data_IF_994569679127
#
_entry.id   IF_994569679127
#
_cell.length_a   1.000
_cell.length_b   1.000
_cell.length_c   1.000
_cell.angle_alpha   90.00
_cell.angle_beta   90.00
_cell.angle_gamma   90.00
#
_symmetry.space_group_name_H-M   'P 1'
#
loop_
_entity.id
_entity.type
_entity.pdbx_description
1 polymer ?
#
# COMPACT_ATOMS: atom_id res chain seq x y z
N UNK A 1 -25.01 22.67 -43.56
CA UNK A 1 -24.72 24.19 -44.17
C UNK A 1 -26.48 24.61 -44.04
N UNK A 2 -27.56 24.16 -44.26
CA UNK A 2 -28.92 24.90 -44.23
C UNK A 2 -29.34 25.08 -43.25
N UNK A 3 -29.28 25.45 -42.51
CA UNK A 3 -29.66 25.77 -40.92
C UNK A 3 -28.78 26.94 -40.37
N UNK A 4 -27.64 27.32 -41.16
CA UNK A 4 -26.69 28.87 -41.13
C UNK A 4 -27.37 29.70 -41.92
N UNK A 5 -27.86 29.73 -42.80
CA UNK A 5 -28.86 30.22 -44.00
C UNK A 5 -29.86 30.52 -43.43
N UNK A 6 -30.83 29.64 -42.78
CA UNK A 6 -32.30 29.81 -42.28
C UNK A 6 -31.77 31.26 -40.81
N UNK A 7 -30.67 30.65 -39.86
CA UNK A 7 -30.28 31.59 -39.17
C UNK A 7 -30.17 33.22 -39.72
N UNK A 8 -29.07 33.00 -40.37
CA UNK A 8 -28.97 34.75 -41.47
C UNK A 8 -30.31 35.11 -41.93
N UNK A 9 -30.49 34.32 -42.12
CA UNK A 9 -32.26 35.14 -42.99
C UNK A 9 -33.27 35.44 -42.14
N UNK A 10 -33.10 34.87 -41.14
CA UNK A 10 -34.04 35.17 -39.60
C UNK A 10 -33.03 36.41 -38.87
N UNK A 11 -31.99 36.79 -39.15
CA UNK A 11 -31.47 37.83 -38.94
C UNK A 11 -31.75 39.16 -39.79
N UNK A 12 -31.75 38.73 -41.08
CA UNK A 12 -32.27 39.80 -41.91
C UNK A 12 -33.41 40.39 -42.27
N UNK A 13 -34.58 39.32 -41.33
CA UNK A 13 -35.70 39.80 -41.36
C UNK A 13 -36.22 40.54 -40.24
N UNK A 14 -35.19 40.59 -39.35
CA UNK A 14 -35.41 41.21 -38.16
C UNK A 14 -34.73 42.32 -37.82
N UNK A 15 -33.71 42.40 -39.12
CA UNK A 15 -33.16 43.78 -39.49
C UNK A 15 -34.06 44.36 -40.17
N UNK A 16 -34.94 44.05 -41.10
CA UNK A 16 -35.90 44.63 -42.17
C UNK A 16 -37.37 44.64 -41.65
N UNK A 17 -37.31 44.21 -40.44
CA UNK A 17 -38.40 44.59 -39.59
C UNK A 17 -37.89 45.71 -38.75
N UNK A 18 -36.98 46.04 -38.33
CA UNK A 18 -36.61 47.17 -37.75
C UNK A 18 -36.95 48.30 -38.37
N UNK A 19 -35.91 48.57 -39.43
CA UNK A 19 -36.50 49.81 -40.80
C UNK A 19 -37.41 49.45 -41.06
N UNK A 20 -38.79 48.69 -41.01
CA UNK A 20 -39.67 48.81 -41.62
C UNK A 20 -40.80 49.85 -41.55
N UNK A 21 -41.32 50.33 -42.60
CA UNK A 21 -42.78 51.43 -42.07
C UNK A 21 -43.77 51.10 -41.24
N UNK A 22 -44.03 49.77 -40.42
CA UNK A 22 -44.52 49.14 -40.12
C UNK A 22 -44.56 49.51 -38.20
N UNK A 23 -43.29 50.41 -38.09
CA UNK A 23 -43.04 50.31 -36.46
C UNK A 23 -43.52 51.77 -36.57
N UNK A 24 -43.73 52.33 -37.58
CA UNK A 24 -44.41 53.99 -37.46
C UNK A 24 -45.68 54.01 -37.95
N UNK A 25 -46.72 52.97 -37.92
CA UNK A 25 -47.89 53.29 -37.40
C UNK A 25 -48.53 52.73 -36.47
N UNK A 26 -49.06 53.97 -35.96
CA UNK A 26 -49.66 54.03 -34.79
C UNK A 26 -50.99 53.05 -34.73
N UNK A 27 -51.11 51.19 -34.72
CA UNK A 27 -52.43 50.57 -34.83
C UNK A 27 -51.82 49.25 -34.17
N UNK A 28 -52.95 48.94 -33.28
CA UNK A 28 -52.77 47.59 -32.42
C UNK A 28 -52.33 46.50 -33.55
N UNK A 29 -52.65 46.28 -35.09
CA UNK A 29 -52.45 45.34 -35.61
C UNK A 29 -51.46 45.70 -36.16
N UNK A 30 -50.39 46.80 -36.88
CA UNK A 30 -48.97 46.66 -36.68
C UNK A 30 -48.26 46.32 -35.85
N UNK A 31 -48.53 46.94 -34.49
CA UNK A 31 -47.79 46.61 -33.18
C UNK A 31 -48.11 44.86 -33.08
N UNK A 32 -49.39 44.14 -33.04
CA UNK A 32 -49.37 42.20 -33.05
C UNK A 32 -48.56 41.56 -34.12
N UNK A 33 -48.48 42.27 -35.28
CA UNK A 33 -47.86 42.03 -36.44
C UNK A 33 -46.43 42.00 -36.42
N UNK A 34 -46.02 43.42 -35.93
CA UNK A 34 -44.32 43.72 -35.91
C UNK A 34 -43.65 42.26 -34.47
N UNK A 35 -44.43 42.42 -33.59
CA UNK A 35 -44.53 41.31 -32.43
C UNK A 35 -44.77 40.17 -32.73
N UNK A 36 -45.26 39.30 -34.03
CA UNK A 36 -45.79 37.99 -34.28
C UNK A 36 -44.17 37.71 -34.76
N UNK A 37 -43.69 38.39 -35.62
CA UNK A 37 -43.01 38.20 -36.68
C UNK A 37 -41.66 38.37 -36.00
N UNK A 38 -41.22 38.81 -34.74
CA UNK A 38 -39.91 39.19 -34.12
C UNK A 38 -40.21 38.04 -33.38
N UNK A 39 -41.09 37.74 -32.45
CA UNK A 39 -41.33 36.22 -31.98
C UNK A 39 -40.94 34.38 -32.89
N UNK A 40 -41.09 34.75 -34.03
CA UNK A 40 -40.71 33.80 -35.31
C UNK A 40 -39.61 33.82 -35.39
N UNK A 41 -38.81 35.27 -35.84
CA UNK A 41 -37.76 35.13 -36.13
C UNK A 41 -36.65 34.76 -34.83
N UNK A 42 -37.10 34.82 -33.70
CA UNK A 42 -36.37 34.87 -32.65
C UNK A 42 -36.42 33.15 -32.33
N UNK A 43 -37.13 32.67 -32.55
CA UNK A 43 -37.55 31.45 -32.88
C UNK A 43 -36.66 30.58 -33.60
N UNK A 44 -36.69 30.64 -34.72
CA UNK A 44 -35.54 30.44 -35.84
C UNK A 44 -34.22 30.55 -35.50
N UNK A 45 -33.80 31.69 -34.88
CA UNK A 45 -32.14 32.05 -34.16
C UNK A 45 -31.86 30.94 -33.06
N UNK A 46 -32.73 31.03 -32.53
CA UNK A 46 -32.68 29.85 -31.12
C UNK A 46 -32.24 28.74 -31.76
N UNK A 47 -33.37 28.16 -32.29
CA UNK A 47 -33.29 26.94 -33.22
C UNK A 47 -32.17 26.29 -33.73
N UNK A 48 -31.90 27.73 -34.68
CA UNK A 48 -30.65 27.18 -35.81
C UNK A 48 -29.44 27.21 -34.92
N UNK A 49 -29.18 28.12 -33.64
CA UNK A 49 -28.08 27.96 -32.85
C UNK A 49 -27.30 26.92 -32.01
N UNK A 50 -29.39 26.53 -31.66
CA UNK A 50 -29.39 25.56 -31.11
C UNK A 50 -28.52 24.15 -31.57
N UNK A 51 -29.31 23.59 -32.89
CA UNK A 51 -28.65 22.73 -33.59
C UNK A 51 -27.20 22.66 -33.86
N UNK A 52 -26.47 24.14 -34.12
CA UNK A 52 -25.33 24.49 -34.38
C UNK A 52 -24.30 24.24 -33.03
N UNK A 53 -24.48 23.99 -31.87
CA UNK A 53 -23.98 23.75 -30.88
C UNK A 53 -23.43 22.07 -30.39
N UNK A 54 -22.46 22.11 -30.02
CA UNK A 54 -22.08 20.54 -29.51
C UNK A 54 -23.31 20.17 -28.62
N UNK A 55 -23.44 18.67 -28.94
CA UNK A 55 -23.98 18.06 -27.51
C UNK A 55 -23.57 18.00 -26.25
N UNK A 56 -22.77 18.32 -26.05
CA UNK A 56 -22.30 18.60 -24.53
C UNK A 56 -23.18 20.21 -23.70
N UNK A 57 -23.54 20.60 -24.72
CA UNK A 57 -23.51 22.27 -24.07
C UNK A 57 -25.19 22.08 -24.46
N UNK A 58 -25.98 20.88 -24.98
CA UNK A 58 -27.09 20.94 -25.16
C UNK A 58 -28.26 20.54 -24.27
N UNK A 59 -27.22 20.10 -22.77
CA UNK A 59 -28.10 19.83 -21.70
C UNK A 59 -28.31 21.13 -20.72
N UNK A 60 -29.23 21.02 -19.99
CA UNK A 60 -30.49 20.70 -19.77
C UNK A 60 -31.68 21.16 -21.12
N UNK A 61 -32.25 20.43 -22.13
CA UNK A 61 -32.64 20.85 -23.59
C UNK A 61 -33.28 21.84 -23.97
N UNK A 62 -34.77 21.76 -23.16
CA UNK A 62 -35.50 23.03 -22.52
C UNK A 62 -35.11 24.38 -22.45
N UNK A 63 -34.32 24.59 -21.15
CA UNK A 63 -33.29 25.24 -20.50
C UNK A 63 -32.59 26.12 -21.63
N UNK A 64 -31.56 25.56 -22.37
CA UNK A 64 -30.64 25.91 -23.42
C UNK A 64 -31.69 26.49 -24.33
N UNK A 65 -32.84 26.22 -25.02
CA UNK A 65 -33.16 26.38 -26.00
C UNK A 65 -34.08 27.86 -25.67
N UNK A 66 -34.41 27.99 -24.01
CA UNK A 66 -35.47 28.91 -23.76
C UNK A 66 -34.26 30.18 -23.50
N UNK A 67 -33.04 29.79 -23.45
CA UNK A 67 -32.09 30.70 -22.95
C UNK A 67 -31.97 31.58 -24.05
N UNK A 68 -31.89 30.97 -25.38
CA UNK A 68 -30.97 31.63 -26.48
C UNK A 68 -32.65 32.29 -27.02
N UNK A 69 -33.45 31.64 -27.02
CA UNK A 69 -34.87 32.60 -27.40
C UNK A 69 -34.98 33.75 -26.76
N UNK A 70 -34.70 33.61 -25.39
CA UNK A 70 -34.86 34.75 -24.24
C UNK A 70 -33.97 35.96 -24.73
N UNK A 71 -32.64 35.87 -25.54
CA UNK A 71 -31.66 36.59 -25.68
C UNK A 71 -32.04 37.08 -27.27
N UNK A 72 -32.59 36.27 -27.87
CA UNK A 72 -32.97 36.70 -29.06
C UNK A 72 -33.85 38.02 -29.35
N UNK A 73 -35.00 38.11 -28.61
CA UNK A 73 -36.03 38.35 -28.28
C UNK A 73 -35.81 39.63 -27.32
N UNK A 74 -35.20 39.76 -26.63
CA UNK A 74 -34.94 40.84 -25.69
C UNK A 74 -34.33 42.41 -26.50
N UNK A 75 -33.27 41.54 -27.27
CA UNK A 75 -32.45 42.44 -27.92
C UNK A 75 -32.60 41.97 -29.50
N UNK A 76 -33.71 42.56 -30.20
CA UNK A 76 -33.76 42.41 -31.68
C UNK A 76 -32.55 43.21 -32.55
N UNK A 77 -32.32 42.17 -33.40
CA UNK A 77 -30.66 42.28 -34.08
C UNK A 77 -29.45 41.94 -33.67
N UNK A 78 -29.29 42.28 -32.61
CA UNK A 78 -28.49 42.38 -31.64
C UNK A 78 -28.29 41.31 -30.54
N UNK A 79 -29.08 41.09 -30.40
CA UNK A 79 -28.57 39.45 -29.53
C UNK A 79 -28.94 38.24 -31.00
N UNK A 80 -29.70 38.63 -32.06
CA UNK A 80 -29.24 37.25 -32.96
C UNK A 80 -28.03 37.13 -33.62
N UNK A 81 -27.32 38.56 -34.09
CA UNK A 81 -26.30 38.52 -34.29
C UNK A 81 -25.13 37.95 -33.42
N UNK A 82 -25.08 38.37 -31.77
CA UNK A 82 -24.58 37.81 -30.33
C UNK A 82 -24.24 36.91 -30.38
N UNK A 83 -25.44 35.60 -30.67
CA UNK A 83 -25.20 34.48 -30.84
C UNK A 83 -24.59 33.85 -31.43
N UNK A 84 -24.96 33.90 -33.00
CA UNK A 84 -24.05 33.72 -34.06
C UNK A 84 -22.58 34.03 -34.18
N UNK A 85 -22.27 34.81 -33.13
CA UNK A 85 -20.78 35.50 -33.09
C UNK A 85 -20.12 34.01 -31.65
N UNK A 86 -21.24 34.15 -30.84
CA UNK A 86 -20.79 33.33 -29.45
C UNK A 86 -20.47 31.76 -30.13
N UNK A 87 -21.37 31.18 -30.95
CA UNK A 87 -21.52 29.45 -31.56
C UNK A 87 -19.75 29.72 -32.50
N UNK A 88 -19.52 30.80 -33.35
CA UNK A 88 -18.60 31.01 -34.18
C UNK A 88 -17.28 30.58 -33.27
N UNK A 89 -17.49 31.57 -32.03
CA UNK A 89 -16.05 31.21 -31.08
C UNK A 89 -16.04 29.91 -30.23
N UNK A 90 -16.98 29.94 -29.87
CA UNK A 90 -17.21 27.89 -29.15
C UNK A 90 -16.80 27.53 -30.13
N UNK A 91 -16.99 26.75 -31.01
CA UNK A 91 -16.93 25.90 -31.84
C UNK A 91 -15.66 26.13 -32.71
N UNK A 92 -14.92 27.05 -33.11
CA UNK A 92 -13.32 27.26 -33.22
C UNK A 92 -12.56 26.79 -32.00
N UNK A 93 -12.63 26.94 -30.32
CA UNK A 93 -12.20 26.65 -29.72
C UNK A 93 -12.14 25.12 -29.29
N UNK A 94 -13.27 24.45 -29.74
CA UNK A 94 -13.33 23.04 -29.42
C UNK A 94 -12.68 22.16 -30.16
N UNK A 95 -12.11 22.75 -31.86
CA UNK A 95 -11.16 22.01 -32.58
C UNK A 95 -9.86 21.99 -32.33
N UNK A 96 -9.50 23.07 -31.37
CA UNK A 96 -7.93 23.14 -30.70
C UNK A 96 -7.83 21.93 -29.76
N UNK A 97 -8.59 21.37 -28.88
CA UNK A 97 -8.75 20.99 -27.65
C UNK A 97 -8.51 19.10 -27.38
N UNK A 98 -8.32 18.84 -28.71
CA UNK A 98 -8.22 17.09 -28.23
C UNK A 98 -6.46 17.00 -28.66
N UNK A 99 -5.78 17.08 -27.67
CA UNK A 99 -4.52 16.43 -27.58
C UNK A 99 -5.15 15.09 -26.58
N UNK A 100 -5.39 13.80 -27.79
CA UNK A 100 -5.73 12.37 -27.12
C UNK A 100 -4.34 12.14 -26.19
N UNK A 101 -4.18 12.24 -25.06
CA UNK A 101 -2.95 11.32 -24.13
C UNK A 101 -3.09 10.10 -25.01
N UNK A 102 -1.58 9.56 -25.48
CA UNK A 102 -1.44 8.36 -25.65
C UNK A 102 -0.81 7.62 -24.91
N UNK A 103 -2.08 6.40 -24.37
CA UNK A 103 -1.60 5.49 -23.90
C UNK A 103 -0.40 4.76 -23.18
N UNK A 104 0.16 4.73 -22.62
CA UNK A 104 1.92 4.12 -22.34
C UNK A 104 1.80 3.04 -22.06
N UNK A 105 1.70 1.69 -22.05
CA UNK A 105 1.88 0.53 -21.60
C UNK A 105 2.41 0.94 -20.69
N UNK A 106 2.48 0.40 -18.92
CA UNK A 106 2.90 0.13 -17.97
C UNK A 106 3.42 -1.13 -17.58
N UNK A 107 3.96 -1.54 -17.21
CA UNK A 107 4.32 -3.24 -17.18
C UNK A 107 3.88 -3.44 -16.22
N UNK A 108 3.06 -4.68 -15.73
CA UNK A 108 1.92 -5.13 -14.84
C UNK A 108 2.98 -5.25 -13.54
N UNK A 109 2.54 -4.87 -11.97
CA UNK A 109 3.51 -4.84 -11.23
C UNK A 109 3.53 -6.38 -11.03
N UNK A 110 4.64 -6.85 -11.06
CA UNK A 110 5.25 -8.49 -10.42
C UNK A 110 4.32 -8.55 -9.03
N UNK A 111 3.16 -9.27 -9.38
CA UNK A 111 2.22 -9.95 -8.05
C UNK A 111 3.04 -10.70 -7.56
N UNK A 112 4.03 -10.34 -6.09
CA UNK A 112 4.30 -11.07 -5.29
C UNK A 112 2.82 -11.37 -4.41
N UNK A 113 3.08 -12.74 -4.44
CA UNK A 113 2.05 -13.04 -3.36
C UNK A 113 1.97 -12.98 -1.91
N UNK A 114 2.30 -11.75 -1.42
CA UNK A 114 2.42 -11.23 -0.21
C UNK A 114 0.76 -12.07 0.70
N UNK A 115 1.70 -12.88 0.97
CA UNK A 115 0.70 -13.94 2.05
C UNK A 115 -0.41 -12.86 2.92
N UNK A 116 -1.69 -12.63 2.12
CA UNK A 116 -2.76 -12.14 2.43
C UNK A 116 -2.75 -11.79 3.97
N UNK A 117 -2.26 -10.35 4.47
CA UNK A 117 -2.28 -10.33 5.57
C UNK A 117 -3.24 -10.36 6.56
N UNK A 118 -4.44 -11.49 6.57
CA UNK A 118 -5.18 -11.59 7.56
C UNK A 118 -5.22 -10.71 9.22
N UNK A 119 -6.30 -8.96 8.41
CA UNK A 119 -6.38 -8.34 9.71
C UNK A 119 -5.52 -8.24 10.87
N UNK A 120 -4.02 -7.84 10.44
CA UNK A 120 -3.10 -7.39 11.80
C UNK A 120 -3.81 -6.02 12.34
N UNK A 121 -5.01 -6.65 12.68
CA UNK A 121 -4.96 -5.50 14.02
C UNK A 121 -3.86 -5.44 14.60
N UNK A 122 -3.18 -4.16 14.64
CA UNK A 122 -1.75 -3.89 14.48
C UNK A 122 -0.65 -4.28 15.60
N UNK A 123 0.45 -4.56 15.92
CA UNK A 123 0.57 -5.30 17.57
C UNK A 123 0.59 -4.35 18.17
N UNK A 124 0.66 -2.92 18.02
CA UNK A 124 -0.02 -1.70 18.71
C UNK A 124 -0.93 -1.80 19.10
N UNK A 125 -2.56 -2.01 18.43
CA UNK A 125 -3.56 -1.99 18.80
C UNK A 125 -3.62 -3.47 19.47
N UNK A 126 -3.28 -4.17 19.38
CA UNK A 126 -3.67 -5.09 20.60
C UNK A 126 -2.49 -5.34 22.03
N UNK A 127 -1.70 -4.72 22.09
CA UNK A 127 -1.01 -3.83 22.88
C UNK A 127 -1.84 -2.78 23.95
N UNK A 128 -2.43 -1.67 23.03
CA UNK A 128 -3.38 -0.84 23.45
C UNK A 128 -4.82 -1.48 24.06
N UNK A 129 -4.80 -3.07 23.54
CA UNK A 129 -5.92 -3.31 24.19
C UNK A 129 -5.73 -4.03 25.74
N UNK A 130 -4.29 -3.99 25.45
CA UNK A 130 -4.27 -5.16 26.58
C UNK A 130 -3.53 -4.31 28.26
N UNK A 131 -3.70 -2.97 27.74
CA UNK A 131 -3.75 -1.72 28.72
C UNK A 131 -4.16 -1.99 30.24
N UNK A 132 -3.78 -1.28 31.45
CA UNK A 132 -4.19 -1.56 33.02
C UNK A 132 -5.18 -0.78 33.03
N UNK A 133 -5.59 0.17 31.86
CA UNK A 133 -6.75 1.00 32.17
C UNK A 133 -8.21 0.22 31.39
N UNK A 134 -7.91 -0.77 30.78
CA UNK A 134 -8.70 -1.63 29.57
C UNK A 134 -9.83 -2.49 30.99
N UNK A 135 -10.93 -2.61 30.41
CA UNK A 135 -11.85 -3.74 31.16
C UNK A 135 -11.50 -4.89 30.90
N UNK A 136 -11.51 -5.88 31.76
CA UNK A 136 -11.09 -7.00 32.08
C UNK A 136 -11.17 -7.98 30.83
N UNK A 137 -12.81 -7.58 30.30
CA UNK A 137 -13.03 -8.74 29.18
C UNK A 137 -12.41 -8.18 27.77
N UNK A 138 -12.43 -6.94 27.69
CA UNK A 138 -12.00 -6.61 26.38
C UNK A 138 -10.32 -7.08 26.90
N UNK A 139 -10.03 -7.07 27.74
CA UNK A 139 -8.46 -7.73 27.66
C UNK A 139 -8.55 -8.93 27.77
N UNK A 140 -9.12 -10.03 27.83
CA UNK A 140 -8.99 -11.05 27.52
C UNK A 140 -9.83 -12.02 26.44
N UNK A 141 -10.61 -11.02 25.71
CA UNK A 141 -10.58 -11.21 24.67
C UNK A 141 -9.34 -10.71 23.46
N UNK A 142 -8.76 -9.68 23.72
CA UNK A 142 -7.63 -9.59 23.04
C UNK A 142 -6.49 -10.30 23.41
N UNK A 143 -6.86 -11.23 24.59
CA UNK A 143 -5.13 -12.58 24.72
C UNK A 143 -5.70 -13.44 23.98
N UNK A 144 -7.18 -13.68 23.59
CA UNK A 144 -7.71 -15.09 22.96
C UNK A 144 -7.08 -14.69 21.60
N UNK A 145 -7.17 -13.50 21.02
CA UNK A 145 -6.71 -12.98 19.65
C UNK A 145 -4.66 -13.24 19.66
N UNK A 146 -4.24 -13.05 20.36
CA UNK A 146 -3.02 -13.12 20.63
C UNK A 146 -2.08 -15.04 20.30
N UNK A 147 -3.10 -15.56 20.58
CA UNK A 147 -2.73 -17.02 20.34
C UNK A 147 -2.62 -17.12 18.39
N UNK A 148 -3.25 -16.20 17.63
CA UNK A 148 -3.13 -15.90 16.45
C UNK A 148 -1.94 -15.24 16.18
N UNK A 149 -1.32 -14.45 16.91
CA UNK A 149 0.16 -14.14 16.81
C UNK A 149 1.51 -14.64 16.92
N UNK A 150 2.12 -14.47 15.96
CA UNK A 150 3.80 -15.55 16.28
C UNK A 150 4.13 -15.20 17.66
N UNK A 151 4.57 -16.05 17.88
CA UNK A 151 5.38 -16.41 19.59
C UNK A 151 6.58 -15.19 19.36
N UNK A 152 7.03 -14.92 18.69
CA UNK A 152 8.73 -13.82 18.85
C UNK A 152 7.72 -12.86 19.05
N UNK A 153 6.50 -12.43 19.11
CA UNK A 153 6.02 -11.07 19.17
C UNK A 153 5.30 -11.48 20.07
N UNK A 154 4.15 -12.61 20.50
CA UNK A 154 3.34 -13.03 21.46
C UNK A 154 3.95 -12.73 23.19
N UNK A 155 5.04 -13.48 23.29
CA UNK A 155 5.78 -13.48 24.32
C UNK A 155 6.03 -12.78 24.96
N UNK A 156 6.76 -11.73 24.26
CA UNK A 156 6.99 -11.00 25.39
C UNK A 156 6.21 -9.98 26.03
N UNK A 157 5.04 -9.79 24.98
CA UNK A 157 3.49 -9.38 25.77
C UNK A 157 3.24 -10.05 26.73
N UNK A 158 3.22 -11.36 26.55
CA UNK A 158 2.61 -12.12 27.36
C UNK A 158 3.56 -12.24 29.23
N UNK A 159 5.12 -12.01 28.65
CA UNK A 159 5.59 -12.06 29.81
C UNK A 159 5.92 -10.59 30.49
N UNK A 160 5.35 -9.47 29.80
CA UNK A 160 5.11 -8.09 30.25
C UNK A 160 3.95 -8.16 31.56
N UNK A 161 2.59 -9.12 31.00
CA UNK A 161 1.29 -9.41 32.03
C UNK A 161 1.59 -10.34 32.55
N UNK A 162 2.57 -11.22 33.14
CA UNK A 162 2.78 -12.02 33.99
C UNK A 162 3.12 -10.61 35.27
N UNK A 163 3.11 -9.47 35.31
CA UNK A 163 2.94 -8.77 36.37
C UNK A 163 2.05 -7.21 36.89
N UNK A 164 0.48 -8.12 35.95
CA UNK A 164 -0.38 -7.74 36.03
C UNK A 164 -1.35 -7.86 36.95
N UNK A 165 -2.14 -6.51 37.90
CA UNK A 165 -3.15 -6.18 38.60
C UNK A 165 -4.13 -7.21 38.80
N UNK A 166 -4.81 -7.82 37.61
CA UNK A 166 -5.52 -8.58 37.32
C UNK A 166 -5.63 -10.15 37.26
N UNK A 167 -5.94 -11.01 38.12
CA UNK A 167 -5.31 -12.21 38.36
C UNK A 167 -5.34 -13.27 37.22
N UNK A 168 -6.75 -13.05 36.42
CA UNK A 168 -7.30 -14.38 35.23
C UNK A 168 -6.15 -13.97 34.13
N UNK A 169 -5.69 -12.16 33.54
CA UNK A 169 -4.97 -12.27 32.39
C UNK A 169 -3.98 -12.26 32.71
N UNK A 170 -2.86 -12.47 34.33
CA UNK A 170 -2.02 -13.24 35.08
C UNK A 170 -1.74 -14.91 33.93
N UNK A 171 -3.19 -15.45 35.04
CA UNK A 171 -2.99 -17.12 34.76
C UNK A 171 -2.93 -17.32 33.75
N UNK A 172 -4.04 -16.55 32.73
CA UNK A 172 -4.36 -17.18 31.29
C UNK A 172 -2.71 -16.67 30.53
N UNK A 173 -2.18 -15.84 31.05
CA UNK A 173 -0.50 -15.67 29.99
C UNK A 173 0.50 -16.30 30.81
N UNK A 174 0.23 -16.60 31.62
CA UNK A 174 1.02 -17.91 32.08
C UNK A 174 1.05 -19.29 31.63
N UNK A 175 -0.33 -19.56 31.52
CA UNK A 175 -0.53 -20.36 30.80
C UNK A 175 -0.44 -20.97 29.18
N UNK A 176 0.02 -19.76 28.76
CA UNK A 176 0.03 -19.73 27.31
C UNK A 176 1.81 -20.06 27.17
N UNK A 177 2.46 -19.28 27.92
CA UNK A 177 4.33 -19.39 28.00
C UNK A 177 4.24 -20.88 28.31
N UNK A 178 3.77 -21.09 29.29
CA UNK A 178 4.42 -22.76 29.65
C UNK A 178 3.71 -23.22 29.11
N UNK A 179 2.63 -23.22 27.85
CA UNK A 179 2.26 -24.56 27.20
C UNK A 179 2.89 -24.26 25.89
N UNK A 180 3.37 -23.23 25.24
CA UNK A 180 4.53 -23.19 24.37
C UNK A 180 6.04 -23.60 24.50
N UNK A 181 6.75 -23.33 26.06
CA UNK A 181 7.76 -23.69 26.22
C UNK A 181 7.50 -25.67 26.47
N UNK A 182 6.56 -26.13 27.08
CA UNK A 182 6.39 -27.32 27.39
C UNK A 182 6.25 -28.14 26.23
N UNK A 183 5.57 -27.57 24.74
CA UNK A 183 5.34 -27.73 23.45
C UNK A 183 6.70 -28.08 22.68
N UNK A 184 7.72 -27.05 22.92
CA UNK A 184 9.55 -27.21 22.22
C UNK A 184 10.24 -27.99 23.55
N UNK A 185 10.27 -27.55 24.68
CA UNK A 185 10.29 -29.31 25.40
C UNK A 185 10.29 -30.61 25.25
N UNK A 186 8.76 -30.51 24.88
CA UNK A 186 8.92 -31.81 24.40
C UNK A 186 9.16 -32.31 22.92
N UNK A 187 9.39 -32.08 22.03
CA UNK A 187 9.67 -31.76 20.75
C UNK A 187 11.33 -32.08 21.52
N UNK A 188 12.06 -31.16 21.75
CA UNK A 188 13.85 -31.52 22.28
C UNK A 188 13.98 -32.79 22.81
N UNK A 189 13.37 -33.42 23.67
CA UNK A 189 13.21 -34.74 24.40
C UNK A 189 12.90 -35.70 23.50
N UNK A 190 12.37 -35.85 22.31
CA UNK A 190 11.89 -36.84 21.20
C UNK A 190 13.34 -36.96 20.33
N UNK A 191 13.38 -35.58 20.03
CA UNK A 191 15.04 -35.34 19.04
C UNK A 191 16.13 -35.78 20.26
N UNK A 192 16.37 -35.59 21.13
CA UNK A 192 17.34 -36.20 22.18
C UNK A 192 17.47 -37.64 21.99
N UNK A 193 15.95 -38.38 22.25
CA UNK A 193 15.83 -39.85 22.39
C UNK A 193 16.35 -40.68 21.20
N UNK A 194 15.58 -39.79 19.96
CA UNK A 194 16.08 -40.53 18.84
C UNK A 194 17.41 -40.18 18.52
N UNK A 195 18.24 -39.16 19.11
CA UNK A 195 19.92 -39.70 18.64
C UNK A 195 20.52 -40.30 19.57
N UNK A 196 20.03 -41.16 20.43
CA UNK A 196 20.22 -42.40 21.31
C UNK A 196 20.40 -43.37 20.49
N UNK A 197 19.32 -43.51 19.31
CA UNK A 197 19.61 -44.66 18.65
C UNK A 197 20.84 -45.09 17.60
N UNK A 198 21.15 -45.77 17.03
CA UNK A 198 22.00 -46.20 16.07
C UNK A 198 21.55 -45.39 14.86
N UNK A 199 21.47 -44.51 13.68
CA UNK A 199 21.67 -43.91 13.13
C UNK A 199 22.66 -43.61 11.76
N UNK A 200 22.03 -43.54 10.76
CA UNK A 200 23.15 -43.31 9.79
C UNK A 200 23.55 -41.56 9.53
N UNK A 201 25.12 -42.00 9.09
CA UNK A 201 25.12 -40.21 9.31
C UNK A 201 24.26 -38.98 8.86
N UNK A 202 23.66 -39.38 7.68
CA UNK A 202 22.44 -38.35 7.28
C UNK A 202 21.27 -37.89 8.22
N UNK A 203 20.86 -39.50 8.81
CA UNK A 203 19.95 -39.32 9.92
C UNK A 203 20.22 -38.72 11.15
N UNK A 204 21.53 -38.93 11.50
CA UNK A 204 22.64 -38.10 12.79
C UNK A 204 21.99 -36.81 12.29
N UNK A 205 22.85 -36.06 11.31
CA UNK A 205 23.00 -34.79 10.83
C UNK A 205 21.64 -34.31 10.76
N UNK A 206 20.33 -35.03 10.31
CA UNK A 206 19.16 -34.20 10.51
C UNK A 206 18.51 -34.27 11.74
N UNK A 207 18.87 -34.79 12.52
CA UNK A 207 18.63 -34.83 13.97
C UNK A 207 19.33 -33.89 14.43
N UNK A 208 20.41 -34.01 14.81
CA UNK A 208 21.70 -32.91 15.17
C UNK A 208 21.37 -31.60 14.58
N UNK A 209 20.84 -30.84 13.02
CA UNK A 209 19.73 -30.02 12.98
C UNK A 209 18.92 -29.50 13.66
N UNK A 210 18.06 -30.43 13.26
CA UNK A 210 16.62 -29.98 14.72
C UNK A 210 17.13 -30.16 15.34
N UNK A 211 17.64 -30.74 16.64
CA UNK A 211 18.13 -30.30 17.70
C UNK A 211 18.17 -28.83 17.84
N UNK A 212 19.52 -28.51 17.04
CA UNK A 212 19.60 -26.80 16.78
C UNK A 212 18.79 -25.91 16.36
N UNK A 213 17.94 -26.22 15.65
CA UNK A 213 16.74 -25.42 15.47
C UNK A 213 15.70 -25.34 16.70
N UNK A 214 15.40 -26.00 17.47
CA UNK A 214 14.58 -26.31 18.37
C UNK A 214 15.22 -25.30 19.54
N UNK A 215 16.41 -25.41 19.65
CA UNK A 215 17.01 -25.10 20.83
C UNK A 215 16.91 -23.61 20.48
N UNK A 216 17.15 -23.10 18.95
CA UNK A 216 17.14 -21.50 18.34
C UNK A 216 15.57 -21.21 18.60
N UNK A 217 14.98 -21.62 18.59
CA UNK A 217 13.50 -21.10 18.29
C UNK A 217 13.23 -21.07 19.77
N UNK A 218 13.50 -21.21 21.15
CA UNK A 218 13.36 -21.17 22.51
C UNK A 218 13.80 -19.85 22.93
N UNK A 219 14.96 -19.33 22.15
CA UNK A 219 15.54 -18.25 21.86
C UNK A 219 14.98 -17.37 20.86
N UNK A 220 14.33 -17.28 19.87
CA UNK A 220 14.05 -16.46 18.76
C UNK A 220 12.28 -16.11 19.32
N UNK A 221 11.74 -17.22 19.71
CA UNK A 221 10.37 -17.16 20.85
C UNK A 221 10.73 -16.02 21.96
N UNK A 222 11.64 -15.80 22.29
CA UNK A 222 11.87 -15.07 23.49
C UNK A 222 11.27 -15.97 25.02
N UNK A 223 11.65 -17.32 25.21
CA UNK A 223 11.23 -18.01 25.80
C UNK A 223 11.89 -18.29 27.00
N UNK A 224 13.38 -17.99 26.41
CA UNK A 224 14.68 -17.63 27.30
C UNK A 224 15.35 -16.70 27.59
N UNK A 225 15.46 -16.38 28.86
CA UNK A 225 16.19 -15.03 29.15
C UNK A 225 17.28 -15.11 30.12
N UNK A 226 18.28 -14.37 30.14
CA UNK A 226 19.30 -13.94 31.40
C UNK A 226 20.39 -15.36 30.82
N UNK A 227 20.69 -16.02 31.66
CA UNK A 227 21.78 -17.28 32.14
C UNK A 227 21.13 -18.03 31.72
N UNK A 228 19.70 -18.98 31.11
CA UNK A 228 18.89 -20.09 30.68
C UNK A 228 19.28 -19.60 29.47
N UNK A 229 19.08 -18.43 28.50
CA UNK A 229 19.43 -18.00 27.17
C UNK A 229 20.77 -18.04 26.87
N UNK A 230 21.63 -18.17 27.59
CA UNK A 230 23.60 -18.22 27.21
C UNK A 230 23.60 -19.73 27.49
N UNK A 231 22.78 -20.63 28.17
CA UNK A 231 22.97 -21.98 28.41
C UNK A 231 22.36 -22.80 27.01
N UNK A 232 20.93 -22.29 26.78
CA UNK A 232 19.92 -22.90 25.38
C UNK A 232 21.00 -22.01 23.93
N UNK A 233 21.24 -20.37 24.42
CA UNK A 233 22.67 -20.94 22.83
C UNK A 233 23.84 -21.89 22.93
N UNK A 234 24.35 -22.37 23.98
CA UNK A 234 25.68 -22.75 24.19
C UNK A 234 25.21 -24.42 23.40
N UNK A 235 24.06 -25.05 24.12
CA UNK A 235 23.75 -26.01 23.51
C UNK A 235 23.46 -26.23 21.87
N UNK A 236 22.46 -25.16 21.51
CA UNK A 236 22.18 -24.87 20.15
C UNK A 236 23.70 -24.96 18.97
N UNK A 237 24.33 -23.99 19.71
CA UNK A 237 25.98 -23.91 19.27
C UNK A 237 26.44 -25.60 19.23
N UNK A 238 26.65 -26.42 19.79
CA UNK A 238 27.00 -27.92 20.44
C UNK A 238 26.43 -29.05 19.48
N UNK A 239 25.14 -28.37 18.85
CA UNK A 239 24.65 -29.46 17.96
C UNK A 239 24.85 -28.80 16.48
N UNK A 240 24.76 -27.30 16.09
CA UNK A 240 24.85 -27.18 15.21
C UNK A 240 27.04 -27.81 14.85
N UNK A 241 27.59 -27.61 15.64
CA UNK A 241 29.21 -27.99 15.73
C UNK A 241 29.46 -29.46 15.20
N UNK A 242 28.58 -30.15 15.98
CA UNK A 242 28.30 -31.59 15.73
C UNK A 242 27.95 -32.03 14.68
N UNK A 243 26.78 -31.18 14.17
CA UNK A 243 26.32 -31.85 12.82
C UNK A 243 27.26 -31.21 12.05
N UNK A 244 27.98 -30.25 11.31
CA UNK A 244 28.84 -30.01 10.93
C UNK A 244 30.00 -30.89 10.68
N UNK A 245 30.10 -31.43 11.80
CA UNK A 245 30.97 -32.63 12.10
C UNK A 245 31.00 -34.01 11.08
N UNK A 246 29.56 -33.71 10.72
CA UNK A 246 29.38 -35.16 10.24
C UNK A 246 29.59 -35.51 8.45
N UNK A 247 30.11 -36.36 8.08
CA UNK A 247 30.35 -36.22 7.29
C UNK A 247 29.24 -36.55 5.75
N UNK A 248 28.59 -35.22 5.66
CA UNK A 248 27.44 -35.31 4.60
C UNK A 248 27.33 -34.10 4.56
N UNK A 249 27.39 -33.12 2.95
CA UNK A 249 27.34 -31.98 2.20
C UNK A 249 26.41 -31.09 3.48
N UNK A 250 26.69 -30.32 4.01
CA UNK A 250 26.48 -29.23 4.55
C UNK A 250 25.91 -28.32 3.73
N UNK A 251 24.14 -28.15 4.63
CA UNK A 251 23.10 -27.17 3.70
C UNK A 251 23.16 -25.91 4.34
N UNK A 252 22.94 -24.64 3.29
CA UNK A 252 23.09 -23.48 3.45
C UNK A 252 22.26 -23.41 4.61
N UNK A 253 21.07 -23.84 5.00
CA UNK A 253 20.51 -23.45 6.61
C UNK A 253 20.80 -23.63 7.62
N UNK A 254 21.77 -24.74 7.94
CA UNK A 254 22.23 -24.61 8.55
C UNK A 254 23.52 -24.20 9.41
N UNK A 255 24.38 -23.84 7.87
CA UNK A 255 25.36 -22.54 8.47
C UNK A 255 24.96 -21.44 8.39
N UNK A 256 23.42 -20.76 7.77
CA UNK A 256 22.78 -19.57 8.63
C UNK A 256 22.41 -20.10 9.85
N UNK A 257 21.80 -20.87 10.20
CA UNK A 257 21.39 -20.96 11.90
C UNK A 257 22.73 -20.60 12.25
N UNK A 258 23.76 -21.35 12.14
CA UNK A 258 24.75 -20.97 12.84
C UNK A 258 25.50 -19.74 12.72
N UNK A 259 25.67 -18.38 11.98
CA UNK A 259 25.83 -17.56 12.21
C UNK A 259 24.87 -16.44 12.94
N UNK A 260 23.57 -16.96 12.38
CA UNK A 260 22.78 -16.84 13.61
C UNK A 260 22.94 -16.28 15.17
N UNK A 261 23.31 -17.91 15.22
CA UNK A 261 23.40 -18.34 17.09
C UNK A 261 24.63 -18.02 17.74
N UNK A 262 26.19 -17.58 16.74
CA UNK A 262 27.58 -16.97 16.57
C UNK A 262 27.00 -15.46 16.96
N UNK A 263 26.07 -14.61 16.65
CA UNK A 263 25.85 -13.49 16.31
C UNK A 263 25.03 -12.98 17.83
N UNK A 264 24.51 -14.31 18.12
CA UNK A 264 23.68 -13.94 19.40
C UNK A 264 24.73 -14.26 20.46
N UNK A 265 25.68 -14.50 20.40
CA UNK A 265 26.69 -15.02 21.28
C UNK A 265 27.48 -14.08 21.48
N UNK A 266 27.62 -13.25 20.43
CA UNK A 266 28.11 -11.84 20.48
C UNK A 266 29.76 -12.03 19.75
N UNK A 267 29.73 -13.47 18.85
CA UNK A 267 30.83 -13.45 18.01
C UNK A 267 30.64 -12.96 16.74
N UNK A 268 31.03 -12.05 16.40
CA UNK A 268 30.37 -11.02 15.74
C UNK A 268 31.82 -11.48 14.43
N UNK A 269 32.96 -12.27 14.18
CA UNK A 269 33.52 -12.06 13.54
C UNK A 269 33.36 -13.69 12.22
N UNK A 270 33.18 -14.43 13.66
CA UNK A 270 32.76 -16.21 13.30
C UNK A 270 31.52 -16.02 12.62
N UNK A 271 30.48 -15.52 13.04
CA UNK A 271 29.12 -15.01 12.39
C UNK A 271 29.05 -14.52 11.23
N UNK A 272 29.79 -13.49 10.75
CA UNK A 272 29.71 -12.72 9.44
C UNK A 272 30.49 -14.03 9.03
N UNK A 273 31.20 -14.98 8.83
CA UNK A 273 32.00 -15.98 7.91
C UNK A 273 30.96 -16.97 7.73
N UNK A 274 30.17 -17.18 8.56
CA UNK A 274 29.09 -18.42 8.72
C UNK A 274 28.27 -17.72 7.84
N UNK A 275 27.46 -16.67 8.02
CA UNK A 275 26.67 -15.64 7.04
C UNK A 275 27.08 -16.25 5.42
N UNK A 276 28.09 -15.19 5.06
CA UNK A 276 28.89 -15.60 3.93
C UNK A 276 28.74 -16.65 3.06
N UNK A 277 29.42 -17.44 3.86
CA UNK A 277 29.52 -19.35 3.55
C UNK A 277 28.16 -19.92 3.46
N UNK A 278 26.93 -19.56 4.26
CA UNK A 278 25.81 -20.03 3.85
C UNK A 278 24.95 -19.14 2.49
N UNK A 279 24.99 -17.92 2.60
CA UNK A 279 25.17 -17.19 1.05
C UNK A 279 25.80 -17.70 -0.25
N UNK A 280 27.00 -18.25 -0.23
CA UNK A 280 28.06 -19.25 -1.43
C UNK A 280 26.80 -20.69 -1.31
N UNK A 281 26.36 -21.33 -0.17
CA UNK A 281 25.85 -22.51 -0.48
C UNK A 281 24.17 -22.07 -0.73
N UNK A 282 23.93 -21.23 -1.00
CA UNK A 282 22.20 -20.92 -1.78
C UNK A 282 21.55 -19.97 -0.82
N UNK A 283 22.11 -19.89 0.61
CA UNK A 283 20.80 -18.90 1.06
C UNK A 283 20.57 -17.48 0.55
N UNK A 284 18.94 -17.08 0.73
CA UNK A 284 18.32 -15.91 -0.41
C UNK A 284 19.38 -14.94 0.60
N UNK A 285 20.03 -13.84 -0.20
CA UNK A 285 20.46 -12.70 0.48
C UNK A 285 19.49 -11.52 1.11
N UNK A 286 17.84 -11.82 0.97
CA UNK A 286 16.98 -11.31 1.19
C UNK A 286 16.88 -11.38 2.56
N UNK A 287 17.43 -12.67 3.65
CA UNK A 287 17.38 -13.39 4.77
C UNK A 287 18.65 -12.97 5.51
N UNK A 288 19.67 -13.17 4.94
CA UNK A 288 21.25 -12.64 5.22
C UNK A 288 21.51 -11.14 5.53
N UNK A 289 21.39 -9.92 4.19
CA UNK A 289 21.46 -8.80 4.27
C UNK A 289 20.88 -8.10 5.56
N UNK A 290 20.21 -8.06 6.26
CA UNK A 290 19.49 -8.14 7.55
C UNK A 290 20.26 -8.23 8.76
N UNK A 291 21.28 -9.33 8.61
CA UNK A 291 22.26 -9.41 10.30
C UNK A 291 23.32 -9.24 9.75
N UNK A 292 23.72 -8.96 8.08
CA UNK A 292 24.94 -8.63 7.43
C UNK A 292 24.66 -6.70 8.67
N UNK A 293 24.12 -6.23 8.18
CA UNK A 293 23.87 -5.32 8.03
C UNK A 293 24.11 -4.31 10.06
N UNK A 294 23.02 -5.47 10.68
CA UNK A 294 23.63 -5.39 12.28
C UNK A 294 24.85 -5.78 12.95
N UNK A 295 25.55 -6.71 11.79
CA UNK A 295 27.19 -7.05 12.35
C UNK A 295 28.05 -5.48 11.90
N UNK A 296 27.90 -4.81 10.58
CA UNK A 296 28.35 -3.51 10.11
C UNK A 296 27.92 -1.89 11.07
N UNK A 297 26.49 -1.88 11.36
CA UNK A 297 26.40 -1.55 12.69
C UNK A 297 26.69 -0.98 14.22
N UNK A 298 26.91 -2.64 14.48
CA UNK A 298 27.77 -2.88 15.78
C UNK A 298 29.26 -2.69 15.64
N UNK A 299 29.98 -2.61 14.59
CA UNK A 299 31.39 -2.25 14.19
C UNK A 299 30.77 -0.40 13.89
N UNK A 300 30.23 0.18 13.48
CA UNK A 300 29.55 1.33 12.86
C UNK A 300 30.31 1.84 11.91
N UNK A 301 30.35 0.73 10.57
CA UNK A 301 30.80 0.94 9.88
C UNK A 301 28.93 1.12 8.99
N UNK A 302 28.83 2.38 9.22
CA UNK A 302 27.44 3.30 8.86
C UNK A 302 27.50 3.02 6.95
N UNK A 303 28.39 3.19 5.94
CA UNK A 303 28.78 2.89 4.70
C UNK A 303 28.00 1.68 4.07
N UNK A 304 28.84 0.48 4.65
CA UNK A 304 28.57 -1.10 4.74
C UNK A 304 27.04 -1.19 4.95
N UNK A 305 26.54 -0.58 6.38
CA UNK A 305 24.72 -0.49 6.70
C UNK A 305 23.97 0.00 5.28
N UNK A 306 24.62 1.03 4.93
CA UNK A 306 23.83 1.81 3.92
C UNK A 306 24.13 0.85 2.80
N UNK A 307 24.89 0.00 2.19
CA UNK A 307 25.25 -0.78 1.32
C UNK A 307 24.21 -1.91 1.35
N UNK A 308 24.16 -2.55 2.83
CA UNK A 308 23.41 -3.47 2.48
C UNK A 308 21.56 -3.29 3.00
N UNK A 309 21.39 -1.95 2.89
CA UNK A 309 19.88 -1.52 3.08
C UNK A 309 19.28 -1.23 1.63
N UNK A 310 20.48 -0.60 0.77
CA UNK A 310 20.39 -0.48 -1.11
C UNK A 310 19.99 -1.98 -1.39
N UNK A 311 20.85 -2.67 -1.19
CA UNK A 311 20.39 -3.93 -2.29
C UNK A 311 19.50 -4.60 -1.21
N UNK A 312 19.09 -4.35 -0.39
CA UNK A 312 17.99 -4.95 0.89
C UNK A 312 16.67 -4.71 0.21
N UNK A 313 16.54 -3.17 -0.76
CA UNK A 313 15.64 -2.03 -1.22
C UNK A 313 15.29 -2.94 -2.50
N UNK A 314 16.77 -3.06 -2.94
CA UNK A 314 16.55 -3.47 -4.67
C UNK A 314 15.37 -4.67 -4.82
N UNK A 315 15.73 -5.50 -3.63
CA UNK A 315 15.33 -6.99 -3.49
C UNK A 315 13.59 -7.14 -2.85
N UNK A 316 13.36 -5.94 -3.42
CA UNK A 316 11.55 -5.45 -2.88
C UNK A 316 10.93 -6.35 -1.21
N UNK A 317 11.92 -6.17 -0.84
CA UNK A 317 11.64 -7.25 0.63
C UNK A 317 10.69 -6.80 1.67
N UNK A 318 10.04 -7.33 2.33
CA UNK A 318 8.67 -6.93 2.95
C UNK A 318 8.95 -5.85 3.89
N UNK A 319 7.50 -6.03 4.47
CA UNK A 319 6.85 -4.48 4.90
C UNK A 319 7.76 -3.64 6.35
N UNK A 320 8.42 -4.64 7.05
CA UNK A 320 8.95 -5.10 8.57
C UNK A 320 10.43 -4.14 7.93
N UNK A 321 11.58 -4.14 7.50
CA UNK A 321 12.78 -3.90 6.86
C UNK A 321 12.35 -2.34 6.10
N UNK A 322 11.50 -2.52 5.41
CA UNK A 322 10.98 -1.22 4.47
C UNK A 322 11.25 -0.17 5.09
N UNK A 323 11.21 0.17 6.13
CA UNK A 323 10.70 1.67 7.18
C UNK A 323 12.60 1.63 7.34
N UNK A 324 13.14 0.27 7.84
CA UNK A 324 14.49 0.72 7.76
C UNK A 324 15.30 1.19 6.84
N UNK A 325 15.28 0.33 5.82
CA UNK A 325 15.97 0.81 4.56
C UNK A 325 15.80 1.91 4.18
N UNK A 326 14.27 1.88 3.96
CA UNK A 326 13.92 3.87 3.36
C UNK A 326 14.66 5.07 4.29
N UNK A 327 15.27 4.54 5.48
CA UNK A 327 15.79 5.33 6.30
C UNK A 327 17.34 5.62 5.85
N UNK A 328 17.72 4.37 5.69
CA UNK A 328 18.86 4.41 5.59
C UNK A 328 19.10 4.95 4.16
N UNK A 329 18.66 4.59 3.17
CA UNK A 329 18.90 5.06 1.67
C UNK A 329 17.94 6.58 1.61
N UNK A 330 17.55 6.97 2.43
CA UNK A 330 17.24 8.58 2.26
C UNK A 330 15.74 8.80 1.53
N UNK A 331 14.94 7.25 1.37
CA UNK A 331 13.97 7.17 0.81
C UNK A 331 12.55 8.25 1.40
N UNK A 332 12.88 8.19 2.64
CA UNK A 332 12.11 8.74 3.75
C UNK A 332 12.22 10.11 3.91
N UNK A 333 13.29 10.80 3.01
CA UNK A 333 13.39 12.74 2.86
C UNK A 333 12.69 13.37 1.28
N UNK A 334 11.91 12.36 1.10
CA UNK A 334 10.49 13.19 -0.56
C UNK A 334 9.66 14.09 0.29
N UNK A 335 9.77 15.11 0.67
CA UNK A 335 9.05 16.22 0.82
C UNK A 335 8.03 16.33 -0.10
N UNK A 336 7.90 15.74 -1.13
CA UNK A 336 5.80 15.92 -1.96
C UNK A 336 5.74 14.70 -1.92
N UNK A 337 4.78 14.19 -0.77
CA UNK A 337 3.88 13.15 -0.99
C UNK A 337 2.76 13.09 -2.06
N UNK A 338 3.24 13.01 -3.08
CA UNK A 338 1.56 12.80 -4.53
C UNK A 338 1.42 11.44 -4.53
N UNK A 339 -0.27 11.44 -4.73
CA UNK A 339 -0.76 10.36 -4.74
C UNK A 339 0.02 9.31 -5.64
N UNK A 340 0.54 9.57 -6.29
CA UNK A 340 1.74 8.52 -7.12
C UNK A 340 2.95 7.57 -6.58
N UNK A 341 3.10 8.22 -5.40
CA UNK A 341 4.33 7.51 -4.49
C UNK A 341 4.29 7.52 -2.81
N UNK A 342 3.02 6.23 -2.90
CA UNK A 342 3.09 6.22 -1.30
C UNK A 342 4.04 5.11 -0.89
N UNK A 343 4.39 5.40 0.41
CA UNK A 343 5.23 4.92 1.41
C UNK A 343 4.25 3.48 2.01
N UNK A 344 4.44 2.71 1.57
CA UNK A 344 3.49 1.00 2.41
C UNK A 344 3.68 0.92 3.39
N UNK A 345 4.56 2.12 3.89
CA UNK A 345 4.88 1.25 5.60
C UNK A 345 4.28 2.24 6.80
N UNK A 346 3.51 3.61 6.04
CA UNK A 346 3.23 4.58 6.48
C UNK A 346 1.33 3.67 6.26
#
# INVERSE_FOLDING_TARGET
MNVLYWAWSAVLVELGLFWSPLMHINSIYAFISVLTLHVLASAIVASGTYVLQPKRFQEPRTMVWLLLFTFAFIAPVVGAVGMLLIIRTTLRRESSSVRHAVPVSVNLPEYDVQSKEVNRSGQGAIRSRLGKNVPGDVRMQSLMTLQAVPNRVANPILEDLLGDSTDDVRLVAFGMLDAEEKKLNTHIQRERDHLEHDLTPEQRYACLRHLAELHWELIYASLAQGELRKHILGQARGYVDAALQVDVPTDSGLTFLHGRILLAQGDIENAQKALEEAIVLGQPLTSALPYLAEMAFKRRDFALVKQFMEQLAELNVASRTRAIADFWTGRDKVSNFSDRRYLPHI
#
